data_IF_094703591674
#
_entry.id   IF_094703591674
#
_cell.length_a   1.000
_cell.length_b   1.000
_cell.length_c   1.000
_cell.angle_alpha   90.00
_cell.angle_beta   90.00
_cell.angle_gamma   90.00
#
_symmetry.space_group_name_H-M   'P 1'
#
loop_
_entity.id
_entity.type
_entity.pdbx_description
1 polymer ?
#
# COMPACT_ATOMS: atom_id res chain seq x y z
N UNK A 1 -9.84 -14.74 -3.90
CA UNK A 1 -8.73 -13.80 -4.70
C UNK A 1 -8.95 -12.55 -4.21
N UNK A 2 -8.26 -11.38 -4.83
CA UNK A 2 -8.00 -9.83 -4.32
C UNK A 2 -9.32 -8.70 -5.45
N UNK A 3 -9.01 -9.61 -6.47
CA UNK A 3 -9.94 -9.22 -7.27
C UNK A 3 -10.86 -9.64 -7.89
N UNK A 4 -12.29 -9.52 -8.21
CA UNK A 4 -13.37 -10.65 -9.04
C UNK A 4 -12.65 -10.44 -10.02
N UNK A 5 -14.07 -11.32 -10.61
CA UNK A 5 -13.70 -11.58 -12.01
C UNK A 5 -14.27 -10.03 -13.33
N UNK A 6 -15.28 -9.83 -12.74
CA UNK A 6 -15.33 -8.62 -13.51
C UNK A 6 -14.56 -7.57 -13.92
N UNK A 7 -14.31 -7.18 -12.49
CA UNK A 7 -13.01 -6.65 -12.49
C UNK A 7 -11.48 -7.00 -13.43
N UNK A 8 -11.20 -7.70 -13.42
CA UNK A 8 -10.38 -8.64 -14.43
C UNK A 8 -10.68 -8.57 -15.75
N UNK A 9 -11.82 -8.31 -15.69
CA UNK A 9 -12.55 -8.19 -17.39
C UNK A 9 -12.60 -6.83 -18.12
N UNK A 10 -13.05 -5.87 -16.82
CA UNK A 10 -13.07 -4.50 -17.24
C UNK A 10 -11.89 -3.83 -17.36
N UNK A 11 -10.88 -4.22 -16.56
CA UNK A 11 -9.78 -3.13 -16.39
C UNK A 11 -9.18 -2.82 -14.92
N UNK A 12 -8.44 -3.06 -14.75
CA UNK A 12 -8.00 -3.12 -13.65
C UNK A 12 -6.69 -3.14 -12.55
N UNK A 13 -6.24 -2.21 -12.25
CA UNK A 13 -4.65 -2.04 -12.23
C UNK A 13 -4.80 -2.56 -10.35
N UNK A 14 -3.94 -3.86 -9.90
CA UNK A 14 -3.72 -4.03 -8.62
C UNK A 14 -2.62 -3.89 -7.97
N UNK A 15 -2.29 -3.20 -6.97
CA UNK A 15 -0.86 -2.83 -6.61
C UNK A 15 -1.00 -3.52 -5.46
N UNK A 16 0.19 -3.74 -5.17
CA UNK A 16 0.73 -4.80 -3.87
C UNK A 16 1.44 -4.03 -3.30
N UNK A 17 1.46 -2.99 -2.06
CA UNK A 17 2.54 -2.32 -1.45
C UNK A 17 2.93 -3.27 -0.24
N UNK A 18 4.22 -3.98 -0.64
CA UNK A 18 4.88 -4.53 0.45
C UNK A 18 6.00 -3.90 1.06
N UNK A 19 6.91 -4.19 1.29
CA UNK A 19 8.00 -4.04 2.89
C UNK A 19 8.86 -3.07 1.77
N UNK A 20 9.19 -3.64 0.74
CA UNK A 20 10.82 -3.42 0.10
C UNK A 20 9.65 -2.36 -1.39
N UNK A 21 9.00 -3.37 -1.48
CA UNK A 21 8.59 -2.89 -3.01
C UNK A 21 7.34 -3.03 -3.31
N UNK A 22 6.64 -2.14 -4.41
CA UNK A 22 5.61 -2.15 -4.59
C UNK A 22 5.09 -2.69 -5.98
N UNK A 23 4.49 -4.03 -6.24
CA UNK A 23 4.03 -4.75 -7.57
C UNK A 23 2.54 -3.94 -8.58
N UNK A 24 3.16 -3.63 -9.19
CA UNK A 24 1.72 -3.42 -10.24
C UNK A 24 1.49 -4.42 -11.15
N UNK A 25 0.20 -4.79 -11.12
CA UNK A 25 -0.30 -5.79 -12.06
C UNK A 25 -2.03 -5.28 -12.54
N UNK A 26 -1.53 -5.61 -14.30
CA UNK A 26 -2.89 -4.48 -15.13
C UNK A 26 -3.56 -5.84 -15.77
N UNK A 27 -4.74 -5.62 -14.98
CA UNK A 27 -5.40 -7.06 -15.80
C UNK A 27 -6.38 -6.33 -16.60
N UNK A 28 -7.14 -6.87 -17.74
CA UNK A 28 -7.75 -6.56 -18.44
C UNK A 28 -8.83 -8.01 -19.04
N UNK A 29 -9.94 -7.93 -19.88
CA UNK A 29 -10.60 -8.67 -20.22
C UNK A 29 -10.30 -10.37 -19.70
N UNK A 30 -9.67 -10.45 -18.37
CA UNK A 30 -9.64 -11.26 -17.75
C UNK A 30 -8.01 -11.87 -17.59
N UNK A 31 -7.10 -11.36 -18.31
CA UNK A 31 -5.93 -11.65 -18.01
C UNK A 31 -4.78 -10.58 -18.10
N UNK A 32 -3.76 -10.78 -17.23
CA UNK A 32 -2.43 -10.05 -17.18
C UNK A 32 -1.97 -9.59 -18.49
N UNK A 33 -2.10 -7.76 -18.60
CA UNK A 33 -1.23 -7.21 -19.59
C UNK A 33 -0.71 -6.10 -19.65
N UNK A 34 0.03 -6.25 -17.82
CA UNK A 34 1.21 -5.71 -18.42
C UNK A 34 1.85 -5.92 -16.03
N UNK A 35 2.86 -5.66 -16.13
CA UNK A 35 3.61 -5.69 -14.04
C UNK A 35 4.40 -4.70 -14.61
N UNK A 36 4.67 -4.53 -13.07
CA UNK A 36 5.51 -3.51 -13.07
C UNK A 36 6.08 -3.59 -11.56
N UNK A 37 7.41 -2.94 -11.11
CA UNK A 37 7.77 -3.01 -9.86
C UNK A 37 8.24 -1.49 -9.58
N UNK A 38 8.02 -0.52 -8.04
CA UNK A 38 8.20 0.01 -8.03
C UNK A 38 9.25 -0.03 -6.66
N UNK A 39 10.15 0.40 -6.33
CA UNK A 39 11.36 0.32 -5.33
C UNK A 39 10.96 0.92 -4.10
N UNK A 40 9.47 1.26 -3.80
CA UNK A 40 9.29 2.33 -2.75
C UNK A 40 7.87 1.93 -1.89
N UNK A 41 8.10 1.17 -0.44
CA UNK A 41 6.67 0.20 -0.35
C UNK A 41 6.95 1.01 1.31
N UNK A 42 6.66 -0.04 2.46
CA UNK A 42 6.30 0.34 3.96
C UNK A 42 7.51 0.46 4.89
N UNK A 43 9.06 -0.54 4.07
CA UNK A 43 9.97 -0.06 4.85
C UNK A 43 10.74 1.63 4.52
N UNK A 44 10.57 1.78 3.09
CA UNK A 44 10.82 3.46 3.26
C UNK A 44 10.00 4.28 4.24
N UNK A 45 8.48 4.27 4.24
CA UNK A 45 7.91 4.97 5.11
C UNK A 45 8.53 4.86 6.87
N UNK A 46 8.53 3.67 7.07
CA UNK A 46 9.06 3.40 8.61
C UNK A 46 10.87 4.13 8.86
N UNK A 47 11.29 3.79 7.27
CA UNK A 47 12.61 4.75 7.49
C UNK A 47 12.75 6.70 7.70
N UNK A 48 11.60 6.54 6.77
CA UNK A 48 11.27 8.58 6.99
C UNK A 48 11.21 8.84 8.60
N UNK A 49 10.04 7.35 9.22
CA UNK A 49 9.65 7.75 10.35
C UNK A 49 10.53 8.33 11.15
N UNK A 50 11.22 6.91 10.98
CA UNK A 50 12.92 7.18 12.31
C UNK A 50 13.13 8.27 12.18
N UNK A 51 13.80 8.57 10.70
CA UNK A 51 14.89 9.66 10.53
C UNK A 51 14.21 10.83 10.79
N UNK A 52 13.25 11.05 10.20
CA UNK A 52 12.52 12.73 10.70
C UNK A 52 11.99 12.77 11.69
N UNK A 53 11.91 11.83 12.68
CA UNK A 53 11.49 12.15 14.50
C UNK A 53 12.09 11.56 15.12
N UNK A 54 13.32 11.31 14.86
CA UNK A 54 14.55 10.89 15.72
C UNK A 54 14.21 9.71 16.65
N UNK A 55 12.89 8.77 16.37
CA UNK A 55 13.17 7.17 16.85
C UNK A 55 13.22 6.31 16.35
N UNK A 56 13.78 5.44 17.32
CA UNK A 56 14.25 3.72 17.06
C UNK A 56 13.25 3.30 15.84
N UNK A 57 13.88 2.82 15.01
CA UNK A 57 13.13 1.86 13.53
C UNK A 57 12.30 1.03 14.49
N UNK A 58 12.51 0.19 15.47
CA UNK A 58 10.85 -0.49 15.69
C UNK A 58 9.67 0.29 16.00
N UNK A 59 10.03 1.32 16.97
CA UNK A 59 9.38 2.63 17.41
C UNK A 59 8.61 3.16 16.44
N UNK A 60 9.27 3.27 15.16
CA UNK A 60 9.08 3.87 14.01
C UNK A 60 8.01 3.12 13.40
N UNK A 61 8.28 1.95 13.21
CA UNK A 61 7.15 0.32 12.56
C UNK A 61 5.69 0.69 14.13
N UNK A 62 6.31 0.53 14.85
CA UNK A 62 4.69 1.20 15.96
C UNK A 62 3.71 1.79 15.56
N UNK A 63 4.54 3.18 15.45
CA UNK A 63 4.40 4.28 15.19
C UNK A 63 3.43 4.62 13.74
N UNK A 64 4.19 3.94 12.60
CA UNK A 64 3.32 3.59 11.37
C UNK A 64 2.16 3.11 11.62
N UNK A 65 2.17 1.45 11.91
CA UNK A 65 1.56 0.60 12.36
C UNK A 65 0.05 1.33 13.44
N UNK A 66 0.17 1.90 14.18
CA UNK A 66 -1.11 2.15 15.00
C UNK A 66 -1.82 3.97 14.79
N UNK A 67 -0.72 4.37 14.12
CA UNK A 67 -0.88 5.91 13.98
C UNK A 67 -0.97 7.05 13.20
N UNK A 68 -0.11 5.92 11.70
CA UNK A 68 0.41 7.12 10.43
C UNK A 68 -1.06 7.19 9.87
N UNK A 69 -0.96 8.23 8.67
CA UNK A 69 -1.94 8.46 8.16
C UNK A 69 -1.23 8.98 7.13
N UNK A 70 -2.05 8.74 5.60
CA UNK A 70 -1.19 8.89 4.12
C UNK A 70 -1.69 10.32 3.78
N UNK A 71 -2.59 11.01 4.59
CA UNK A 71 -3.26 12.49 3.94
C UNK A 71 -2.87 13.35 4.91
N UNK A 72 -2.64 14.34 5.35
CA UNK A 72 -2.09 14.82 6.54
C UNK A 72 -3.37 15.83 7.34
N UNK A 73 -4.45 16.36 5.94
CA UNK A 73 -5.24 16.19 6.27
C UNK A 73 -6.35 16.17 6.89
N UNK A 74 -6.47 14.48 6.94
CA UNK A 74 -7.58 13.39 7.16
C UNK A 74 -6.86 13.31 9.03
N UNK A 75 -5.76 14.02 9.38
CA UNK A 75 -5.13 13.78 10.94
C UNK A 75 -5.75 15.08 11.40
N UNK A 76 -7.18 14.78 13.05
CA UNK A 76 -7.14 16.28 13.35
C UNK A 76 -5.98 16.83 14.23
N UNK A 77 -6.15 18.24 14.40
CA UNK A 77 -4.37 18.75 15.07
C UNK A 77 -4.29 18.49 16.05
N UNK A 78 -5.73 18.49 16.80
CA UNK A 78 -5.66 18.10 18.03
C UNK A 78 -5.33 16.67 18.92
N UNK A 79 -5.30 15.27 17.94
CA UNK A 79 -4.64 14.50 18.14
C UNK A 79 -3.12 14.10 18.52
N UNK A 80 -3.02 13.56 19.53
CA UNK A 80 -1.23 13.98 20.42
C UNK A 80 -0.66 12.38 20.12
N UNK A 81 0.63 12.09 20.20
CA UNK A 81 0.79 11.10 20.50
C UNK A 81 2.07 10.78 20.87
N UNK A 82 2.69 9.87 21.23
CA UNK A 82 3.60 9.83 22.50
C UNK A 82 4.80 9.25 21.53
N UNK A 83 6.13 9.77 21.18
CA UNK A 83 7.10 9.50 20.10
C UNK A 83 7.99 9.07 20.91
N UNK A 84 8.78 7.74 20.79
CA UNK A 84 9.89 7.79 22.05
C UNK A 84 11.11 8.22 21.40
N UNK A 85 12.00 8.70 21.66
CA UNK A 85 12.97 9.71 21.37
C UNK A 85 14.29 8.29 21.37
N UNK A 86 15.63 8.93 20.35
CA UNK A 86 16.42 7.95 20.58
C UNK A 86 17.04 7.99 21.67
N UNK A 87 18.30 7.43 21.93
CA UNK A 87 19.20 7.52 23.57
C UNK A 87 18.38 7.85 24.57
N UNK A 88 18.66 8.25 25.62
CA UNK A 88 18.05 8.47 27.37
C UNK A 88 17.38 9.55 27.28
N UNK A 89 16.96 9.96 25.85
CA UNK A 89 15.75 11.12 26.14
C UNK A 89 14.30 10.92 26.59
N UNK A 90 13.84 11.37 26.98
CA UNK A 90 12.51 11.58 27.29
C UNK A 90 11.27 11.60 26.02
N UNK A 91 10.28 10.24 25.79
CA UNK A 91 9.62 10.59 25.19
C UNK A 91 9.01 12.14 24.81
N UNK A 92 8.38 12.23 23.42
CA UNK A 92 8.06 13.21 23.45
C UNK A 92 6.80 13.44 23.10
N UNK A 93 5.47 14.49 23.00
CA UNK A 93 4.18 14.75 22.66
C UNK A 93 4.61 15.20 21.10
N UNK A 94 3.40 14.33 20.23
CA UNK A 94 3.44 15.46 19.43
C UNK A 94 2.41 15.43 18.45
N UNK A 95 2.15 16.20 17.64
CA UNK A 95 0.67 15.85 17.14
C UNK A 95 0.32 14.92 16.03
N UNK A 96 -0.52 14.09 15.53
CA UNK A 96 -0.90 13.14 15.04
C UNK A 96 -0.72 13.22 13.49
N UNK A 97 -0.77 14.65 13.26
CA UNK A 97 -0.54 15.22 11.73
C UNK A 97 0.60 15.38 11.17
N UNK A 98 1.93 15.62 12.30
CA UNK A 98 3.42 16.02 12.28
C UNK A 98 3.80 14.45 11.41
N UNK A 99 2.94 13.55 11.86
CA UNK A 99 3.70 12.45 11.88
C UNK A 99 2.92 11.97 10.92
N UNK A 100 1.66 12.77 10.16
CA UNK A 100 0.90 12.34 8.48
C UNK A 100 1.88 12.93 7.69
N UNK A 101 2.55 14.38 8.16
CA UNK A 101 3.15 14.80 7.32
C UNK A 101 4.47 14.42 6.58
N UNK A 102 5.14 13.44 7.49
CA UNK A 102 5.84 12.39 7.58
C UNK A 102 5.80 11.64 6.19
N UNK A 103 4.52 10.80 6.09
CA UNK A 103 4.35 9.86 6.02
C UNK A 103 3.24 9.68 4.22
N UNK A 104 3.34 11.42 4.16
CA UNK A 104 2.26 11.56 2.88
C UNK A 104 3.08 12.03 1.58
N UNK A 105 4.44 12.70 1.85
CA UNK A 105 4.93 12.50 0.96
C UNK A 105 5.73 11.38 -0.05
N UNK A 106 5.94 10.34 1.21
CA UNK A 106 6.31 9.50 0.50
C UNK A 106 5.41 8.32 -0.44
N UNK A 107 4.34 8.37 0.06
CA UNK A 107 3.23 7.28 -0.40
C UNK A 107 2.52 8.43 -2.03
N UNK A 108 2.70 9.59 -1.68
CA UNK A 108 2.64 10.56 -3.07
C UNK A 108 3.32 10.11 -4.01
N UNK A 109 4.82 9.80 -3.80
CA UNK A 109 5.85 9.90 -4.40
C UNK A 109 5.73 8.38 -4.84
N UNK A 110 5.39 7.59 -4.73
CA UNK A 110 5.09 6.07 -4.95
C UNK A 110 3.81 6.04 -5.51
N UNK A 111 2.75 6.78 -5.41
CA UNK A 111 1.87 6.81 -6.19
C UNK A 111 1.70 7.57 -7.58
N UNK A 112 2.72 8.56 -7.26
CA UNK A 112 2.60 9.70 -9.05
C UNK A 112 3.74 8.11 -9.80
N UNK A 113 4.86 7.88 -9.22
CA UNK A 113 5.52 6.51 -9.75
C UNK A 113 4.85 5.78 -10.49
N UNK A 114 3.65 5.22 -9.48
CA UNK A 114 2.86 4.15 -9.94
C UNK A 114 2.13 4.66 -11.57
N UNK A 115 1.34 5.77 -11.38
CA UNK A 115 0.91 6.59 -12.22
C UNK A 115 1.30 6.76 -13.61
N UNK A 116 2.97 7.33 -13.37
CA UNK A 116 3.78 7.04 -14.59
C UNK A 116 3.71 6.26 -15.22
N UNK A 117 4.18 5.25 -14.39
CA UNK A 117 3.97 3.50 -15.32
C UNK A 117 2.56 3.41 -15.86
N UNK A 118 2.02 3.24 -15.13
CA UNK A 118 0.54 2.87 -15.96
C UNK A 118 0.52 4.29 -17.30
N UNK A 119 0.81 5.13 -17.16
CA UNK A 119 0.87 5.94 -18.72
C UNK A 119 1.73 5.81 -19.60
N UNK A 120 3.03 5.54 -19.11
CA UNK A 120 3.82 4.90 -20.30
C UNK A 120 3.84 3.85 -20.68
N UNK A 121 2.99 2.82 -20.00
CA UNK A 121 2.66 1.38 -20.50
C UNK A 121 1.14 1.94 -21.39
N UNK A 122 0.60 2.93 -21.57
CA UNK A 122 -0.43 3.06 -22.11
C UNK A 122 -1.52 2.75 -21.69
N UNK A 123 -1.88 1.97 -20.66
CA UNK A 123 -2.38 1.56 -19.34
C UNK A 123 -3.60 2.33 -18.54
N UNK A 124 -2.78 3.37 -18.70
CA UNK A 124 -4.11 4.38 -17.39
C UNK A 124 -5.23 4.65 -17.99
N UNK A 125 -5.77 4.60 -19.14
CA UNK A 125 -7.18 4.80 -19.64
C UNK A 125 -7.64 3.60 -20.19
N UNK A 126 -7.49 2.71 -19.34
CA UNK A 126 -8.02 1.27 -19.89
C UNK A 126 -8.58 0.54 -18.74
N UNK A 127 -8.04 1.23 -17.16
CA UNK A 127 -8.86 0.82 -16.22
C UNK A 127 -10.26 1.78 -15.48
N UNK A 128 -11.31 0.64 -16.80
CA UNK A 128 -12.41 0.89 -16.04
C UNK A 128 -13.13 0.59 -14.71
N UNK A 129 -12.43 -0.51 -14.21
CA UNK A 129 -12.50 -0.95 -12.78
C UNK A 129 -11.85 0.07 -11.63
N UNK A 130 -10.91 0.75 -12.20
CA UNK A 130 -10.15 1.29 -11.00
C UNK A 130 -8.92 0.90 -10.82
N UNK A 131 -8.52 0.89 -9.30
CA UNK A 131 -7.36 0.54 -8.58
C UNK A 131 -7.83 -0.26 -7.56
N UNK A 132 -6.98 -0.94 -7.30
CA UNK A 132 -7.18 -1.91 -5.90
C UNK A 132 -5.70 -2.22 -5.74
N UNK A 133 -5.83 -1.37 -3.95
CA UNK A 133 -4.66 -1.80 -3.26
C UNK A 133 -4.31 -2.85 -2.27
N UNK A 134 -3.31 -3.22 -2.01
CA UNK A 134 -3.61 -4.41 -1.30
C UNK A 134 -2.07 -4.56 -0.97
N UNK A 135 -2.04 -5.34 0.40
CA UNK A 135 -0.49 -5.43 1.20
C UNK A 135 -0.50 -4.84 2.51
N UNK A 136 0.57 -5.08 2.96
CA UNK A 136 0.39 -4.79 4.78
C UNK A 136 0.08 -3.29 4.92
N UNK A 137 0.08 -2.18 4.19
CA UNK A 137 -0.01 -0.85 4.68
C UNK A 137 -1.04 -0.28 3.90
N UNK A 138 -1.82 -1.20 3.21
CA UNK A 138 -3.08 -0.87 2.02
C UNK A 138 -4.12 -0.32 2.82
N UNK A 139 -3.94 -0.74 4.08
CA UNK A 139 -5.50 -0.18 4.98
C UNK A 139 -5.28 1.32 6.12
N UNK A 140 -4.03 1.55 5.86
CA UNK A 140 -3.56 2.76 6.52
C UNK A 140 -5.07 4.27 5.80
N UNK A 141 -4.78 4.60 6.86
CA UNK A 141 -5.76 6.07 6.83
C UNK A 141 -5.48 7.06 5.99
N UNK A 142 -6.21 7.16 4.87
CA UNK A 142 -5.68 8.17 3.99
C UNK A 142 -4.74 7.82 3.00
N UNK A 143 -4.59 6.43 3.59
CA UNK A 143 -4.15 5.69 1.39
C UNK A 143 -5.21 5.49 0.41
N UNK A 144 -6.28 4.91 0.53
CA UNK A 144 -7.27 5.28 -0.71
C UNK A 144 -7.52 6.94 -0.68
N UNK A 145 -7.78 7.71 -0.15
CA UNK A 145 -8.48 8.76 -0.71
C UNK A 145 -6.84 9.81 -1.11
N UNK A 146 -5.57 9.34 -0.98
CA UNK A 146 -4.51 10.19 -1.57
C UNK A 146 -4.73 8.80 -3.20
N UNK A 147 -4.67 7.62 -3.25
CA UNK A 147 -4.48 7.55 -4.10
C UNK A 147 -5.60 8.35 -5.15
N UNK A 148 -6.82 8.10 -4.19
CA UNK A 148 -8.07 8.77 -5.54
C UNK A 148 -8.09 10.28 -5.93
N UNK A 149 -6.88 10.89 -4.66
CA UNK A 149 -6.41 12.17 -5.42
C UNK A 149 -5.70 12.52 -6.56
N UNK A 150 -4.62 11.25 -6.69
CA UNK A 150 -3.38 11.20 -7.56
C UNK A 150 -4.08 10.67 -9.12
N UNK A 151 -4.49 9.44 -8.83
CA UNK A 151 -5.16 8.22 -9.81
C UNK A 151 -6.13 9.41 -10.28
N UNK A 152 -7.31 9.75 -9.56
CA UNK A 152 -8.76 10.44 -10.40
C UNK A 152 -9.22 9.00 -10.80
N UNK A 153 -9.33 8.21 -9.90
CA UNK A 153 -9.89 6.80 -10.90
C UNK A 153 -10.80 6.05 -9.07
N UNK A 154 -11.23 5.55 -9.15
CA UNK A 154 -11.94 4.80 -7.98
C UNK A 154 -10.98 3.83 -7.32
N UNK A 155 -10.85 3.74 -6.19
CA UNK A 155 -9.70 3.13 -5.48
C UNK A 155 -10.66 2.76 -4.34
N UNK A 156 -10.08 0.96 -4.23
CA UNK A 156 -10.43 0.35 -3.03
C UNK A 156 -9.42 -0.51 -2.81
N UNK A 157 -9.57 -1.10 -0.83
CA UNK A 157 -8.50 -1.44 -0.33
C UNK A 157 -9.29 -3.53 -0.62
N UNK A 158 -8.00 -4.60 -1.37
CA UNK A 158 -8.65 -5.37 -1.12
C UNK A 158 -8.04 -6.43 -0.17
N UNK A 159 -8.26 -7.70 -0.12
CA UNK A 159 -7.73 -8.58 0.94
C UNK A 159 -8.16 -9.92 0.59
N UNK A 160 -7.26 -10.50 0.90
CA UNK A 160 -7.54 -12.26 -0.01
C UNK A 160 -8.86 -12.34 0.41
N UNK A 161 -9.91 -12.83 -0.34
CA UNK A 161 -11.30 -14.06 0.23
C UNK A 161 -10.63 -14.61 0.93
N UNK A 162 -11.45 -14.56 2.24
CA UNK A 162 -11.30 -15.69 3.24
C UNK A 162 -11.88 -16.88 2.62
N UNK A 163 -11.46 -17.73 2.89
CA UNK A 163 -11.60 -19.22 2.33
C UNK A 163 -12.48 -19.51 3.59
N UNK A 164 -13.46 -19.97 3.29
CA UNK A 164 -14.17 -20.45 4.15
C UNK A 164 -13.91 -21.38 5.28
N UNK A 165 -13.33 -20.89 6.50
CA UNK A 165 -12.80 -22.30 7.00
C UNK A 165 -11.69 -22.50 5.60
N UNK A 166 -11.50 -22.12 5.12
CA UNK A 166 -10.59 -22.94 4.75
C UNK A 166 -9.53 -21.65 4.65
N UNK A 167 -9.55 -21.55 5.31
CA UNK A 167 -8.96 -20.64 4.75
C UNK A 167 -8.22 -20.45 4.74
N UNK A 168 -8.21 -20.25 4.60
CA UNK A 168 -7.77 -19.77 4.29
C UNK A 168 -6.82 -19.77 4.04
N UNK A 169 -6.34 -20.98 3.59
CA UNK A 169 -5.57 -21.30 3.57
C UNK A 169 -4.52 -20.73 3.06
N UNK A 170 -4.48 -20.79 2.23
CA UNK A 170 -3.79 -20.29 1.66
C UNK A 170 -3.42 -19.22 1.64
N UNK A 171 -4.02 -18.73 1.24
CA UNK A 171 -4.24 -17.41 2.13
C UNK A 171 -3.47 -17.11 2.10
N UNK A 172 -3.02 -16.93 2.57
CA UNK A 172 -2.61 -16.37 3.01
C UNK A 172 -1.99 -15.76 2.47
N UNK A 173 -1.75 -15.32 2.12
CA UNK A 173 -1.23 -14.24 1.19
C UNK A 173 -0.17 -14.60 0.71
N UNK A 174 -0.02 -14.77 1.12
CA UNK A 174 0.79 -15.01 0.66
C UNK A 174 1.01 -15.75 -0.51
N UNK A 175 0.33 -16.36 -0.40
CA UNK A 175 0.64 -16.24 -1.65
C UNK A 175 0.03 -15.19 -2.16
N UNK A 176 -0.38 -14.86 -1.66
CA UNK A 176 -1.13 -13.72 -2.32
C UNK A 176 0.05 -13.29 -3.45
N UNK A 177 1.41 -13.12 -3.95
CA UNK A 177 2.36 -13.27 -3.93
C UNK A 177 2.52 -14.13 -4.67
N UNK A 178 2.45 -14.59 -3.89
CA UNK A 178 2.43 -15.49 -4.50
C UNK A 178 1.30 -16.06 -4.62
N UNK A 179 0.39 -16.35 -3.88
CA UNK A 179 -0.08 -17.25 -4.06
C UNK A 179 -0.85 -16.62 -4.76
N UNK A 180 -1.47 -16.07 -4.84
CA UNK A 180 -1.77 -15.74 -5.83
C UNK A 180 -1.25 -15.21 -7.21
N UNK A 181 -0.28 -15.83 -6.86
CA UNK A 181 -0.17 -15.81 -7.62
C UNK A 181 0.67 -16.22 -7.92
N UNK A 182 0.35 -17.21 -7.47
CA UNK A 182 0.69 -17.71 -7.80
C UNK A 182 -0.34 -17.79 -7.84
N UNK A 183 -0.61 -17.92 -7.33
CA UNK A 183 -1.01 -17.91 -8.03
C UNK A 183 -0.92 -17.61 -8.57
N UNK A 184 -0.19 -17.33 -8.66
CA UNK A 184 0.13 -16.94 -9.25
C UNK A 184 0.76 -17.06 -9.70
N UNK A 185 1.19 -17.10 -9.83
CA UNK A 185 1.85 -17.04 -9.99
C UNK A 185 2.21 -17.44 -9.99
N UNK A 186 1.91 -17.82 -9.81
CA UNK A 186 2.00 -17.82 -9.38
C UNK A 186 2.23 -17.74 -9.27
N UNK A 187 2.09 -17.98 -9.37
CA UNK A 187 2.59 -17.57 -8.82
C UNK A 187 2.97 -17.23 -8.69
N UNK A 188 2.80 -17.34 -8.55
CA UNK A 188 3.94 -17.16 -8.71
C UNK A 188 4.47 -16.86 -8.24
N UNK A 189 4.20 -16.99 -7.89
CA UNK A 189 4.98 -17.08 -7.27
C UNK A 189 5.49 -16.85 -6.48
N UNK A 190 4.96 -16.87 -6.39
CA UNK A 190 5.23 -16.33 -5.39
C UNK A 190 5.07 -15.64 -4.54
N UNK A 191 5.49 -15.88 -4.53
CA UNK A 191 5.71 -15.38 -4.09
C UNK A 191 6.23 -14.74 -4.06
N UNK A 192 5.82 -14.92 -3.83
CA UNK A 192 6.36 -14.66 -3.23
C UNK A 192 6.45 -13.73 -2.64
N UNK A 193 6.14 -13.48 -2.69
CA UNK A 193 6.16 -13.30 -1.76
C UNK A 193 6.42 -13.04 -1.24
#
# INVERSE_FOLDING_TARGET
AVLTDDEKYLGVALIDIGGGTSDIAVFKEGAIHHTGVIPIAGDQVTNDIATLLRTPTAHAEELKIKYACALAKLARPEETIKVPSVGDREPRDMSRQSLAEVVEPRYEELFKLILEDLRRSGFEEQLAAGIVLTGGTSKMQGVVELAEEIFHLPVRVGSPAKVNGLSDIVNNPIYSTGVGLLHFGALEQQHMS
#
